data_IF_939355077629
#
_entry.id   IF_939355077629
#
_cell.length_a   1.000
_cell.length_b   1.000
_cell.length_c   1.000
_cell.angle_alpha   90.00
_cell.angle_beta   90.00
_cell.angle_gamma   90.00
#
_symmetry.space_group_name_H-M   'P 1'
#
loop_
_entity.id
_entity.type
_entity.pdbx_description
1 polymer ?
#
# COMPACT_ATOMS: atom_id res chain seq x y z
N UNK A 1 28.80 12.84 -10.71
CA UNK A 1 28.44 11.91 -9.02
C UNK A 1 27.28 11.03 -9.84
N UNK A 2 26.81 9.62 -9.68
CA UNK A 2 25.35 9.28 -10.07
C UNK A 2 24.51 9.67 -8.96
N UNK A 3 23.45 10.08 -9.30
CA UNK A 3 22.73 10.59 -8.88
C UNK A 3 21.69 9.42 -7.93
N UNK A 4 21.97 9.57 -6.60
CA UNK A 4 21.42 8.08 -5.63
C UNK A 4 19.89 8.59 -5.56
N UNK A 5 19.34 6.94 -6.10
CA UNK A 5 17.84 7.03 -5.92
C UNK A 5 17.29 6.33 -5.01
N UNK A 6 16.45 6.68 -3.99
CA UNK A 6 15.43 5.37 -3.34
C UNK A 6 14.50 5.03 -3.93
N UNK A 7 14.21 3.89 -3.61
CA UNK A 7 13.46 3.12 -3.92
C UNK A 7 12.74 2.50 -2.82
N UNK A 8 11.18 2.66 -2.51
CA UNK A 8 10.57 1.70 -1.31
C UNK A 8 9.82 0.86 -2.22
N UNK A 9 10.28 -0.79 -2.03
CA UNK A 9 10.05 -2.08 -2.26
C UNK A 9 8.47 -2.45 -1.68
N UNK A 10 7.21 -2.25 -2.16
CA UNK A 10 6.10 -2.87 -1.46
C UNK A 10 5.41 -3.98 -1.28
N UNK A 11 5.44 -4.85 -0.86
CA UNK A 11 4.53 -6.09 -1.30
C UNK A 11 3.46 -6.91 -0.22
N UNK A 12 2.78 -7.82 -0.38
CA UNK A 12 2.39 -8.50 0.19
C UNK A 12 3.17 -9.36 0.81
N UNK A 13 2.67 -9.98 2.14
CA UNK A 13 3.55 -11.13 2.81
C UNK A 13 2.31 -12.25 2.93
N UNK A 14 2.93 -13.18 3.36
CA UNK A 14 1.96 -14.70 3.36
C UNK A 14 1.14 -14.60 4.52
N UNK A 15 0.93 -14.24 5.14
CA UNK A 15 0.29 -14.26 6.50
C UNK A 15 -1.31 -14.38 5.99
N UNK A 16 -2.22 -15.28 7.00
CA UNK A 16 -3.29 -15.56 6.99
C UNK A 16 -4.49 -15.16 7.51
N UNK A 17 -5.99 -14.97 7.55
CA UNK A 17 -6.67 -14.78 6.19
C UNK A 17 -6.09 -13.65 5.64
N UNK A 18 -5.60 -12.82 6.39
CA UNK A 18 -5.35 -11.59 5.72
C UNK A 18 -3.98 -11.28 5.68
N UNK A 19 -3.27 -11.19 4.27
CA UNK A 19 -1.93 -10.47 3.68
C UNK A 19 -1.90 -8.94 4.80
N UNK A 20 -0.30 -8.87 4.88
CA UNK A 20 -0.45 -7.41 5.63
C UNK A 20 1.18 -6.99 4.23
N UNK A 21 0.89 -5.64 4.43
CA UNK A 21 1.65 -5.35 3.28
C UNK A 21 3.03 -4.86 4.07
N UNK A 22 4.38 -5.36 3.47
CA UNK A 22 5.33 -4.80 3.70
C UNK A 22 6.65 -3.95 2.97
N UNK A 23 7.12 -3.02 3.26
CA UNK A 23 8.42 -2.24 2.79
C UNK A 23 9.61 -2.91 3.70
N UNK A 24 10.79 -2.56 2.55
CA UNK A 24 12.00 -1.82 2.68
C UNK A 24 12.37 -1.42 1.58
N UNK A 25 13.78 -0.14 1.85
CA UNK A 25 14.33 0.63 0.83
C UNK A 25 15.97 0.34 0.62
N UNK A 26 15.53 0.45 -0.84
CA UNK A 26 16.72 0.52 -1.19
C UNK A 26 17.54 1.84 -2.29
N UNK A 27 18.64 1.97 -1.76
CA UNK A 27 19.47 3.26 -2.74
C UNK A 27 20.18 2.24 -3.42
N UNK A 28 20.17 3.11 -4.58
CA UNK A 28 21.02 2.79 -6.19
C UNK A 28 20.99 3.72 -6.80
N UNK A 29 22.25 3.45 -7.99
CA UNK A 29 22.92 4.90 -8.68
C UNK A 29 21.26 4.36 -9.78
N UNK A 30 20.77 3.23 -10.36
CA UNK A 30 20.25 2.79 -11.10
C UNK A 30 19.06 3.81 -11.55
N UNK A 31 18.34 4.05 -13.14
CA UNK A 31 17.04 4.60 -13.19
C UNK A 31 16.15 3.89 -12.96
N UNK A 32 16.08 2.75 -12.97
CA UNK A 32 15.13 2.42 -12.39
C UNK A 32 15.27 1.26 -11.13
N UNK A 33 13.99 0.54 -10.25
CA UNK A 33 13.64 0.11 -9.69
C UNK A 33 14.13 -1.56 -10.19
N UNK A 34 15.51 -2.44 -9.77
CA UNK A 34 16.00 -3.43 -9.93
C UNK A 34 15.06 -4.66 -9.43
N UNK A 35 15.24 -5.62 -9.77
CA UNK A 35 14.71 -6.70 -9.11
C UNK A 35 15.47 -6.94 -7.71
N UNK A 36 14.43 -7.42 -6.79
CA UNK A 36 15.54 -7.66 -5.49
C UNK A 36 15.31 -9.19 -5.11
N UNK A 37 15.82 -9.17 -3.66
CA UNK A 37 14.90 -10.52 -2.81
C UNK A 37 14.74 -10.29 -0.81
N UNK A 38 14.38 -10.86 -0.61
CA UNK A 38 13.83 -10.75 1.03
C UNK A 38 13.70 -11.88 1.28
N UNK A 39 14.20 -12.05 2.63
CA UNK A 39 13.81 -13.14 3.53
C UNK A 39 12.19 -13.68 3.90
N UNK A 40 11.87 -14.49 2.70
CA UNK A 40 10.45 -15.07 3.06
C UNK A 40 10.05 -15.57 4.96
N UNK A 41 11.19 -16.22 5.07
CA UNK A 41 10.64 -16.77 6.50
C UNK A 41 9.96 -15.84 7.69
N UNK A 42 10.82 -14.89 7.33
CA UNK A 42 10.10 -13.51 8.29
C UNK A 42 8.52 -13.07 7.98
N UNK A 43 8.05 -13.59 6.55
CA UNK A 43 7.02 -12.91 5.83
C UNK A 43 5.87 -14.66 5.90
N UNK A 44 6.06 -15.86 6.22
CA UNK A 44 5.50 -16.57 5.95
C UNK A 44 5.37 -17.09 4.50
N UNK A 45 6.39 -16.64 3.84
CA UNK A 45 6.39 -17.16 2.55
C UNK A 45 7.61 -18.13 2.37
N UNK A 46 8.51 -18.26 3.13
CA UNK A 46 9.26 -19.03 2.49
C UNK A 46 9.76 -20.21 4.40
N UNK A 47 10.57 -21.41 4.31
CA UNK A 47 10.92 -21.83 5.52
C UNK A 47 12.39 -21.90 5.01
N UNK A 48 12.72 -21.84 6.97
CA UNK A 48 14.37 -21.12 7.27
C UNK A 48 15.38 -21.51 6.32
N UNK A 49 15.71 -22.81 5.95
CA UNK A 49 16.40 -23.33 5.18
C UNK A 49 16.94 -23.00 3.82
N UNK A 50 15.64 -22.59 3.45
CA UNK A 50 15.65 -21.90 1.86
C UNK A 50 14.63 -20.54 1.45
N UNK A 51 15.17 -19.34 2.63
CA UNK A 51 14.27 -18.49 2.65
C UNK A 51 14.10 -17.26 1.95
N UNK A 52 15.13 -17.24 0.79
CA UNK A 52 14.80 -16.30 -0.20
C UNK A 52 13.80 -16.48 -1.37
N UNK A 53 12.97 -14.97 -1.25
CA UNK A 53 12.25 -14.80 -2.04
C UNK A 53 12.57 -13.54 -2.82
N UNK A 54 11.94 -13.45 -3.87
CA UNK A 54 12.66 -12.07 -4.76
C UNK A 54 10.87 -11.33 -5.13
N UNK A 55 11.69 -9.97 -5.50
CA UNK A 55 10.80 -8.92 -5.21
C UNK A 55 10.90 -8.49 -6.81
N UNK A 56 9.85 -8.39 -7.76
CA UNK A 56 9.87 -7.96 -8.99
C UNK A 56 9.14 -6.84 -9.08
N UNK A 57 9.19 -5.53 -9.40
CA UNK A 57 8.76 -4.51 -9.80
C UNK A 57 7.95 -4.55 -10.65
N UNK A 58 6.83 -4.15 -10.11
CA UNK A 58 5.63 -4.01 -11.65
C UNK A 58 4.81 -2.24 -11.83
N UNK A 59 5.13 -1.76 -10.69
CA UNK A 59 4.82 -0.54 -10.91
C UNK A 59 5.52 0.78 -9.99
N UNK A 60 5.89 1.97 -10.53
CA UNK A 60 6.65 2.60 -9.94
C UNK A 60 6.22 3.99 -9.44
N UNK A 61 5.91 4.39 -8.39
CA UNK A 61 5.18 5.94 -8.57
C UNK A 61 6.09 6.56 -7.35
N UNK A 62 6.37 8.15 -7.87
CA UNK A 62 6.57 8.89 -6.78
C UNK A 62 6.13 8.77 -5.31
N UNK A 63 7.26 8.86 -4.63
CA UNK A 63 7.05 9.38 -3.07
C UNK A 63 6.79 10.40 -2.50
N UNK A 64 6.10 11.29 -2.08
CA UNK A 64 5.61 12.29 -1.29
C UNK A 64 6.52 12.30 -0.23
N UNK A 65 7.28 11.49 0.23
CA UNK A 65 6.54 11.69 1.98
C UNK A 65 8.33 11.10 2.30
N UNK A 66 8.94 9.65 2.03
CA UNK A 66 10.30 9.67 2.69
C UNK A 66 11.25 8.89 1.92
N UNK A 67 10.83 8.14 0.61
CA UNK A 67 12.00 7.61 -0.40
C UNK A 67 11.83 8.71 -1.85
N UNK A 68 12.54 8.71 -2.72
CA UNK A 68 11.98 9.02 -3.59
C UNK A 68 10.59 8.37 -4.59
N UNK A 69 10.77 7.36 -4.08
CA UNK A 69 9.69 6.36 -5.16
C UNK A 69 8.90 5.37 -4.58
N UNK A 70 7.84 5.04 -4.99
CA UNK A 70 7.17 4.12 -4.28
C UNK A 70 7.01 2.63 -5.53
N UNK A 71 7.29 1.43 -4.93
CA UNK A 71 7.51 0.25 -5.91
C UNK A 71 6.42 -0.82 -5.67
N UNK A 72 5.82 -1.02 -6.47
CA UNK A 72 4.76 -2.11 -5.91
C UNK A 72 5.29 -3.10 -6.66
N UNK A 73 5.77 -4.33 -6.02
CA UNK A 73 6.01 -5.74 -6.25
C UNK A 73 5.11 -6.73 -6.06
N UNK A 74 5.60 -7.86 -7.49
CA UNK A 74 5.16 -9.21 -7.23
C UNK A 74 6.00 -9.83 -6.33
N UNK A 75 5.79 -11.21 -5.65
CA UNK A 75 6.78 -12.04 -5.05
C UNK A 75 6.83 -13.35 -5.95
N UNK A 76 7.92 -13.65 -5.91
CA UNK A 76 8.59 -15.16 -6.55
C UNK A 76 9.65 -15.68 -5.51
N UNK A 77 9.41 -17.03 -5.91
CA UNK A 77 10.36 -18.18 -5.58
C UNK A 77 11.90 -18.01 -6.00
N UNK A 78 12.88 -17.79 -5.08
CA UNK A 78 14.26 -18.23 -5.70
C UNK A 78 14.59 -17.87 -7.25
N UNK A 79 13.66 -19.32 -7.80
CA UNK A 79 13.77 -19.76 -9.07
C UNK A 79 12.77 -19.14 -10.41
N UNK A 80 12.27 -17.98 -10.03
CA UNK A 80 11.84 -16.94 -10.31
C UNK A 80 10.08 -17.75 -10.63
N UNK A 81 9.89 -18.90 -10.43
CA UNK A 81 8.76 -18.83 -10.56
C UNK A 81 7.43 -18.19 -9.27
N UNK A 82 6.24 -18.27 -9.66
CA UNK A 82 5.12 -17.30 -9.28
C UNK A 82 5.33 -18.04 -7.72
N UNK A 83 5.08 -17.28 -7.10
CA UNK A 83 4.81 -17.15 -5.70
C UNK A 83 3.26 -17.90 -5.18
N UNK A 84 3.27 -19.12 -4.42
CA UNK A 84 1.65 -19.45 -4.01
C UNK A 84 0.77 -18.02 -3.31
N UNK A 85 1.18 -17.06 -2.65
CA UNK A 85 1.06 -16.23 -2.13
C UNK A 85 0.65 -14.99 -3.16
N UNK A 86 1.01 -14.99 -4.08
CA UNK A 86 0.88 -13.91 -5.34
C UNK A 86 -0.14 -13.71 -6.16
N UNK A 87 -1.11 -13.22 -5.32
CA UNK A 87 -2.30 -13.63 -6.18
C UNK A 87 -2.71 -12.61 -7.36
N UNK A 88 -1.56 -11.39 -7.62
CA UNK A 88 -1.41 -10.79 -8.61
C UNK A 88 -1.22 -11.11 -10.05
N UNK A 89 -0.43 -12.42 -9.92
CA UNK A 89 0.21 -13.15 -11.29
C UNK A 89 -1.12 -13.81 -11.61
N UNK A 90 -2.37 -14.40 -10.87
CA UNK A 90 -3.83 -15.02 -11.02
C UNK A 90 -4.60 -13.76 -11.44
N UNK A 91 -4.20 -12.74 -11.02
CA UNK A 91 -5.55 -11.70 -11.34
C UNK A 91 -4.93 -11.22 -12.02
N UNK A 92 -3.75 -10.65 -12.88
CA UNK A 92 -3.28 -10.12 -14.02
C UNK A 92 -3.87 -11.37 -15.76
N UNK A 93 -3.49 -12.83 -15.16
CA UNK A 93 -3.88 -13.39 -16.29
C UNK A 93 -4.88 -13.68 -16.49
N UNK A 94 -6.55 -12.98 -16.14
CA UNK A 94 -8.11 -13.29 -15.97
C UNK A 94 -7.79 -11.23 -16.13
N UNK A 95 -7.14 -10.49 -16.57
CA UNK A 95 -7.36 -9.09 -16.64
C UNK A 95 -7.87 -8.62 -18.25
N UNK A 96 -8.46 -8.34 -18.61
CA UNK A 96 -8.42 -7.68 -20.14
C UNK A 96 -9.22 -6.31 -20.28
N UNK A 97 -9.14 -5.47 -21.40
CA UNK A 97 -9.21 -4.15 -21.31
C UNK A 97 -10.49 -3.53 -21.19
N UNK A 98 -11.24 -4.62 -21.44
CA UNK A 98 -12.95 -4.85 -20.95
C UNK A 98 -13.68 -4.69 -19.40
N UNK A 99 -12.55 -5.03 -18.43
CA UNK A 99 -12.79 -4.79 -17.33
C UNK A 99 -12.68 -3.53 -16.46
N UNK A 100 -13.98 -3.40 -15.48
CA UNK A 100 -13.48 -1.43 -15.25
C UNK A 100 -13.48 -2.36 -13.58
N UNK A 101 -12.43 -1.54 -13.09
CA UNK A 101 -12.95 -1.60 -11.08
C UNK A 101 -12.70 -0.75 -10.98
N UNK A 102 -13.95 -0.43 -9.79
CA UNK A 102 -13.78 0.82 -8.88
C UNK A 102 -13.97 0.21 -7.31
N UNK A 103 -12.88 1.12 -6.84
CA UNK A 103 -12.72 0.81 -4.91
C UNK A 103 -13.36 2.31 -4.81
N UNK A 104 -13.96 2.07 -3.06
CA UNK A 104 -14.34 2.73 -2.27
C UNK A 104 -13.63 2.06 -0.85
N UNK A 105 -12.80 3.37 -0.31
CA UNK A 105 -11.74 2.81 0.52
C UNK A 105 -12.64 3.57 1.91
N UNK A 106 -13.10 2.57 2.97
CA UNK A 106 -13.47 3.18 3.63
C UNK A 106 -12.63 3.09 5.13
N UNK A 107 -12.61 4.30 5.67
CA UNK A 107 -11.57 4.75 6.96
C UNK A 107 -12.13 5.05 8.43
N UNK A 108 -11.87 4.63 8.99
CA UNK A 108 -12.43 5.58 10.68
C UNK A 108 -11.16 6.27 10.97
N UNK A 109 -11.04 7.24 11.24
CA UNK A 109 -9.81 8.04 11.62
C UNK A 109 -10.18 7.99 13.48
N UNK A 110 -8.63 7.52 14.21
CA UNK A 110 -8.66 7.05 15.40
C UNK A 110 -7.61 7.97 16.10
N UNK A 111 -8.11 7.95 17.25
CA UNK A 111 -7.03 8.71 18.42
C UNK A 111 -5.56 7.35 18.31
N UNK A 112 -4.67 8.16 19.37
CA UNK A 112 -3.76 7.49 19.31
C UNK A 112 -4.02 6.27 20.55
N UNK A 113 -5.10 6.59 21.54
CA UNK A 113 -5.74 5.32 22.17
C UNK A 113 -6.19 3.83 21.47
N UNK A 114 -6.48 4.50 19.70
CA UNK A 114 -7.30 3.75 19.11
C UNK A 114 -8.85 3.88 18.96
N UNK A 115 -9.12 4.85 19.88
CA UNK A 115 -10.51 5.07 19.80
C UNK A 115 -10.77 6.41 18.53
N UNK A 116 -12.43 5.69 17.98
CA UNK A 116 -12.44 6.78 16.84
C UNK A 116 -12.63 8.53 17.56
N UNK A 117 -11.89 9.07 15.91
CA UNK A 117 -11.66 10.37 16.68
C UNK A 117 -13.45 11.56 16.29
N UNK A 118 -13.80 12.00 17.08
CA UNK A 118 -14.91 12.78 17.36
C UNK A 118 -16.04 12.02 18.25
N UNK A 119 -15.80 10.64 18.10
CA UNK A 119 -16.74 10.09 19.51
C UNK A 119 -16.76 10.65 20.67
N UNK A 120 -17.66 10.79 21.71
CA UNK A 120 -17.61 11.35 22.84
C UNK A 120 -17.95 10.02 23.43
N UNK A 121 -17.36 9.89 24.56
CA UNK A 121 -17.59 8.50 25.21
C UNK A 121 -17.41 7.16 24.36
N UNK A 122 -16.77 7.14 23.45
CA UNK A 122 -16.63 5.73 22.90
C UNK A 122 -18.40 5.16 21.64
N UNK A 123 -19.32 6.28 21.95
CA UNK A 123 -20.52 5.80 21.42
C UNK A 123 -20.81 6.72 20.27
N UNK A 124 -21.10 6.12 18.78
CA UNK A 124 -21.36 6.48 17.47
C UNK A 124 -22.32 6.95 17.67
N UNK A 125 -22.04 8.40 16.86
CA UNK A 125 -23.74 9.62 16.92
C UNK A 125 -24.64 8.88 16.02
N UNK A 126 -25.75 9.84 15.92
CA UNK A 126 -26.45 9.80 14.48
C UNK A 126 -25.27 9.71 13.26
N UNK A 127 -25.94 9.06 12.74
CA UNK A 127 -24.57 9.15 10.93
C UNK A 127 -24.71 10.66 10.43
N UNK A 128 -26.03 11.64 10.67
CA UNK A 128 -25.84 13.13 10.28
C UNK A 128 -24.98 13.98 10.93
N UNK A 129 -24.28 13.45 11.91
CA UNK A 129 -23.42 14.63 12.66
C UNK A 129 -22.11 14.06 12.56
N UNK A 130 -22.17 13.30 11.26
CA UNK A 130 -20.64 12.70 10.92
C UNK A 130 -20.27 12.60 9.49
N UNK A 131 -21.31 11.86 8.91
CA UNK A 131 -21.57 11.92 7.26
C UNK A 131 -22.13 12.92 6.44
N UNK A 132 -21.26 13.51 5.82
CA UNK A 132 -21.66 14.98 5.07
C UNK A 132 -21.47 16.60 5.97
N UNK A 133 -20.64 15.69 7.26
CA UNK A 133 -20.84 17.32 8.40
C UNK A 133 -20.67 18.57 7.78
N UNK A 134 -20.87 19.64 8.51
CA UNK A 134 -20.52 20.60 7.75
C UNK A 134 -19.68 21.71 8.46
N UNK A 135 -19.13 21.90 8.86
CA UNK A 135 -18.75 23.22 10.41
C UNK A 135 -17.58 22.50 11.05
N UNK A 136 -16.77 23.45 12.01
CA UNK A 136 -15.96 23.37 12.56
C UNK A 136 -16.13 22.35 13.33
N UNK A 137 -17.59 22.42 14.59
CA UNK A 137 -17.92 22.15 15.56
C UNK A 137 -18.41 20.18 15.27
N UNK A 138 -18.56 20.19 13.60
CA UNK A 138 -18.91 19.07 13.08
C UNK A 138 -18.29 17.80 12.40
N UNK A 139 -17.16 18.63 12.06
CA UNK A 139 -16.31 17.67 11.28
C UNK A 139 -15.04 17.31 11.79
N UNK A 140 -14.75 16.37 12.29
CA UNK A 140 -13.90 16.12 12.26
C UNK A 140 -12.31 15.22 12.17
N UNK A 141 -11.04 15.77 11.79
CA UNK A 141 -9.99 14.96 11.11
C UNK A 141 -10.41 15.62 9.86
N UNK A 142 -10.82 17.08 9.53
CA UNK A 142 -10.82 17.55 8.04
C UNK A 142 -9.20 17.59 7.49
N UNK A 143 -8.43 18.18 8.45
CA UNK A 143 -6.98 18.16 7.39
C UNK A 143 -6.26 17.03 7.30
N UNK A 144 -6.43 16.00 8.21
CA UNK A 144 -6.19 14.57 7.52
C UNK A 144 -6.51 14.27 6.34
N UNK A 145 -7.74 14.31 6.13
CA UNK A 145 -8.82 13.92 4.91
C UNK A 145 -8.22 14.46 3.64
N UNK A 146 -8.33 16.39 4.08
CA UNK A 146 -7.48 17.04 2.96
C UNK A 146 -6.04 16.47 2.47
N UNK A 147 -5.14 16.30 3.51
CA UNK A 147 -4.14 15.91 3.34
C UNK A 147 -4.00 14.26 2.36
N UNK A 148 -4.67 13.21 2.69
CA UNK A 148 -5.20 12.27 1.90
C UNK A 148 -5.45 12.60 0.97
N UNK A 149 -6.68 13.09 0.61
CA UNK A 149 -6.92 13.81 -0.66
C UNK A 149 -6.34 13.99 -2.01
N UNK A 150 -5.03 15.13 -1.09
CA UNK A 150 -3.91 15.89 -2.03
C UNK A 150 -3.01 14.93 -2.13
N UNK A 151 -2.62 13.46 -1.43
CA UNK A 151 -1.88 12.38 -1.80
C UNK A 151 -2.36 11.48 -3.30
N UNK A 152 -3.82 11.22 -2.98
CA UNK A 152 -4.10 10.72 -3.90
C UNK A 152 -3.98 10.96 -5.36
N UNK A 153 -4.59 12.24 -5.13
CA UNK A 153 -4.20 13.16 -6.68
C UNK A 153 -2.69 13.12 -6.89
N UNK A 154 -2.06 13.15 -6.37
CA UNK A 154 -0.87 13.46 -6.60
C UNK A 154 0.12 11.67 -7.44
N UNK A 155 -0.69 11.02 -6.44
CA UNK A 155 -0.38 9.65 -7.19
C UNK A 155 -0.93 8.87 -7.71
N UNK A 156 -1.16 9.24 -8.76
CA UNK A 156 -2.17 8.95 -10.07
C UNK A 156 -2.97 8.61 -9.82
N UNK A 157 -3.88 7.87 -8.50
CA UNK A 157 -4.58 6.98 -8.46
C UNK A 157 -5.88 8.10 -8.23
N UNK A 158 -6.02 9.24 -8.15
CA UNK A 158 -7.57 9.56 -8.84
C UNK A 158 -7.90 9.73 -10.29
N UNK A 159 -6.80 9.55 -11.16
CA UNK A 159 -6.92 9.90 -12.42
C UNK A 159 -7.87 8.69 -13.36
N UNK A 160 -8.31 7.57 -12.19
CA UNK A 160 -9.25 6.69 -12.68
C UNK A 160 -10.27 6.73 -12.68
N UNK A 161 -11.30 8.14 -12.92
CA UNK A 161 -12.38 8.47 -12.43
C UNK A 161 -13.09 9.63 -13.33
#
# INVERSE_FOLDING_TARGET
>A
MSDIKTYEYIWLDGYQPEPSMRSKIKATDEDSPPDWSFDGSSTQQAEGNSSDCLLLPVQTYDNPTFSDHLVMCQVHAADHTVHPSNTRAAAEALLSDEWWFGFEQEYFLTGKDGSPLGWEDGQPRPQGDYYCGVGADNVQGREISEAHLCLLYTSDAADDL
#
